data_IF_462772448901
#
_entry.id   IF_462772448901
#
_cell.length_a   1.000
_cell.length_b   1.000
_cell.length_c   1.000
_cell.angle_alpha   90.00
_cell.angle_beta   90.00
_cell.angle_gamma   90.00
#
_symmetry.space_group_name_H-M   'P 1'
#
loop_
_entity.id
_entity.type
_entity.pdbx_description
1 polymer ?
#
# COMPACT_ATOMS: atom_id res chain seq x y z
N UNK A 1 -25.49 5.17 5.47
CA UNK A 1 -25.01 4.77 6.50
C UNK A 1 -23.41 5.00 6.11
N UNK A 2 -22.74 6.19 6.67
CA UNK A 2 -21.27 5.92 6.69
C UNK A 2 -20.90 4.68 7.61
N UNK A 3 -20.31 3.54 6.73
CA UNK A 3 -19.36 2.87 7.96
C UNK A 3 -17.81 3.87 7.72
N UNK A 4 -17.65 4.40 9.35
CA UNK A 4 -16.54 3.81 9.26
C UNK A 4 -15.59 2.87 9.95
N UNK A 5 -14.61 2.35 8.79
CA UNK A 5 -13.70 1.49 9.39
C UNK A 5 -12.79 2.08 10.23
N UNK A 6 -12.79 2.37 11.30
CA UNK A 6 -12.71 2.63 12.33
C UNK A 6 -11.01 1.35 12.38
N UNK A 7 -10.44 1.59 11.54
CA UNK A 7 -9.34 0.47 11.48
C UNK A 7 -8.66 1.36 12.97
N UNK A 8 -8.07 0.98 14.00
CA UNK A 8 -7.87 1.39 15.30
C UNK A 8 -7.06 2.25 15.22
N UNK A 9 -7.41 4.07 14.74
CA UNK A 9 -6.53 4.74 15.15
C UNK A 9 -5.52 4.48 16.83
N UNK A 10 -4.62 4.66 16.22
CA UNK A 10 -3.57 4.35 17.24
C UNK A 10 -3.82 5.40 19.07
N UNK A 11 -4.55 4.79 20.00
CA UNK A 11 -4.94 5.29 21.23
C UNK A 11 -3.78 6.10 21.90
N UNK A 12 -2.93 7.01 21.50
CA UNK A 12 -2.18 7.33 22.50
C UNK A 12 -3.01 8.18 23.63
N UNK A 13 -2.34 7.18 24.55
CA UNK A 13 -2.96 7.52 26.19
C UNK A 13 -1.81 7.94 26.76
N UNK A 14 -1.79 9.43 27.13
CA UNK A 14 -0.92 10.38 28.12
C UNK A 14 -1.01 9.75 29.20
N UNK A 15 0.44 9.20 30.15
CA UNK A 15 0.80 8.89 31.24
C UNK A 15 1.84 9.38 31.21
N UNK A 16 1.49 11.06 32.42
CA UNK A 16 2.71 12.22 33.30
C UNK A 16 3.56 11.23 34.07
N UNK A 17 4.52 10.14 34.35
CA UNK A 17 5.40 10.44 35.48
C UNK A 17 6.39 11.06 35.40
N UNK A 18 6.56 12.04 36.40
CA UNK A 18 7.24 12.09 37.07
C UNK A 18 8.79 12.04 37.07
N UNK A 19 9.94 12.73 36.82
CA UNK A 19 11.37 12.82 36.79
C UNK A 19 12.06 12.21 38.08
N UNK A 20 12.94 11.51 38.28
CA UNK A 20 14.07 11.17 39.04
C UNK A 20 15.38 11.13 38.63
N UNK A 21 15.86 12.31 38.78
CA UNK A 21 17.00 12.77 38.37
C UNK A 21 18.41 11.82 39.21
N UNK A 22 19.04 11.22 38.57
CA UNK A 22 20.52 10.82 39.29
C UNK A 22 21.99 11.07 38.39
N UNK A 23 23.37 11.29 38.88
CA UNK A 23 23.70 12.29 38.18
C UNK A 23 24.39 11.39 37.18
N UNK A 24 24.75 12.63 36.29
CA UNK A 24 25.75 12.39 35.09
C UNK A 24 27.43 12.24 35.89
N UNK A 25 28.62 11.62 35.81
CA UNK A 25 29.67 11.63 36.24
C UNK A 25 30.48 12.14 34.85
N UNK A 26 31.51 13.02 35.02
CA UNK A 26 32.04 13.95 33.98
C UNK A 26 33.24 13.31 33.62
N UNK A 27 33.83 12.72 32.64
CA UNK A 27 35.05 12.85 32.44
C UNK A 27 35.96 13.66 31.20
N UNK A 28 36.50 14.75 31.13
CA UNK A 28 37.41 15.35 30.92
C UNK A 28 37.82 15.25 29.19
N UNK A 29 38.13 16.83 29.11
CA UNK A 29 38.55 16.88 27.58
C UNK A 29 40.30 16.38 27.23
N UNK A 30 40.22 16.62 26.07
CA UNK A 30 42.01 16.89 25.53
C UNK A 30 41.65 17.55 24.37
N UNK A 31 42.13 18.69 24.43
CA UNK A 31 42.42 19.68 23.02
C UNK A 31 43.15 18.80 21.84
N UNK A 32 42.79 19.48 20.81
CA UNK A 32 43.08 20.75 19.56
C UNK A 32 44.15 19.76 19.08
N UNK A 33 43.74 19.58 17.39
CA UNK A 33 44.74 20.45 16.43
C UNK A 33 43.91 20.75 15.23
N UNK A 34 43.67 22.10 14.86
CA UNK A 34 42.91 22.91 13.57
C UNK A 34 44.18 22.71 12.28
N UNK A 35 43.80 21.69 11.27
CA UNK A 35 44.64 21.92 10.00
C UNK A 35 43.45 22.42 8.66
N UNK A 36 43.03 23.16 8.35
CA UNK A 36 42.65 23.38 6.87
C UNK A 36 43.55 23.60 6.13
N UNK A 37 43.60 22.93 5.00
CA UNK A 37 43.04 24.13 3.43
C UNK A 37 43.10 23.76 2.02
N UNK A 38 41.88 24.76 1.69
CA UNK A 38 41.91 25.10 0.28
C UNK A 38 41.20 23.83 -0.81
N UNK A 39 40.18 23.83 -1.60
CA UNK A 39 39.79 24.04 -2.66
C UNK A 39 40.90 23.09 -4.13
N UNK A 40 40.07 22.66 -4.62
CA UNK A 40 39.90 22.95 -6.14
C UNK A 40 39.34 22.01 -6.71
N UNK A 41 38.25 22.33 -7.52
CA UNK A 41 37.28 22.37 -8.42
C UNK A 41 37.92 21.99 -9.68
N UNK A 42 37.93 20.46 -10.05
CA UNK A 42 37.95 20.06 -11.98
C UNK A 42 37.12 19.88 -12.62
N UNK A 43 36.16 20.31 -13.81
CA UNK A 43 35.09 19.96 -14.24
C UNK A 43 35.91 18.84 -15.41
N UNK A 44 35.52 18.15 -15.87
CA UNK A 44 35.34 17.37 -17.02
C UNK A 44 34.54 16.77 -17.78
N UNK A 45 33.83 17.21 -18.47
CA UNK A 45 32.88 16.28 -19.51
C UNK A 45 33.71 15.56 -20.32
N UNK A 46 33.56 13.93 -20.52
CA UNK A 46 33.30 14.02 -21.66
C UNK A 46 32.17 12.80 -22.07
N UNK A 47 31.38 12.79 -23.25
CA UNK A 47 31.32 12.04 -23.84
C UNK A 47 30.87 12.82 -25.26
N UNK A 48 30.87 12.16 -26.58
CA UNK A 48 30.34 10.82 -26.73
C UNK A 48 31.25 10.43 -28.49
N UNK A 49 31.19 8.94 -28.85
CA UNK A 49 31.76 8.89 -29.61
C UNK A 49 30.71 7.62 -30.23
N UNK A 50 29.63 7.95 -31.30
CA UNK A 50 28.83 6.97 -31.97
C UNK A 50 29.84 6.17 -32.76
N UNK A 51 29.14 4.86 -33.01
CA UNK A 51 29.71 4.17 -34.02
C UNK A 51 28.34 3.11 -34.20
N UNK A 52 27.55 3.16 -35.70
CA UNK A 52 26.64 2.95 -36.36
C UNK A 52 27.16 1.89 -36.49
N UNK A 53 26.16 0.14 -36.60
CA UNK A 53 26.41 -0.07 -38.54
C UNK A 53 24.84 -0.92 -38.33
N UNK A 54 24.13 -0.65 -39.07
CA UNK A 54 23.10 -1.46 -39.87
C UNK A 54 23.25 -2.27 -40.47
N UNK A 55 22.16 -3.27 -40.24
CA UNK A 55 21.87 -3.90 -41.25
C UNK A 55 20.37 -4.83 -41.45
N UNK A 56 19.30 -4.48 -42.57
CA UNK A 56 18.19 -5.14 -42.72
C UNK A 56 18.48 -6.08 -43.00
N UNK A 57 16.71 -7.13 -42.86
CA UNK A 57 16.46 -7.95 -43.44
C UNK A 57 15.27 -8.64 -43.63
N UNK A 58 13.95 -8.20 -44.22
CA UNK A 58 12.85 -9.12 -44.37
C UNK A 58 12.54 -10.07 -44.41
N UNK A 59 11.59 -10.25 -43.79
CA UNK A 59 10.64 -11.99 -44.46
C UNK A 59 8.90 -11.39 -43.86
N UNK A 60 8.44 -11.66 -44.97
CA UNK A 60 7.13 -11.35 -44.91
C UNK A 60 6.32 -12.83 -45.49
N UNK A 61 5.53 -13.48 -44.38
CA UNK A 61 4.74 -14.46 -44.72
C UNK A 61 3.55 -14.05 -43.90
N UNK A 62 2.01 -14.02 -44.77
CA UNK A 62 0.59 -13.80 -44.23
C UNK A 62 -0.01 -15.27 -44.46
N UNK A 63 -0.68 -15.54 -43.23
CA UNK A 63 -1.81 -16.33 -44.02
C UNK A 63 -3.38 -15.94 -43.20
N UNK A 64 -4.23 -15.84 -43.67
CA UNK A 64 -5.36 -14.97 -43.80
C UNK A 64 -6.64 -15.11 -42.59
N UNK A 65 -7.55 -13.78 -42.58
CA UNK A 65 -8.07 -13.77 -41.81
C UNK A 65 -9.87 -14.20 -42.18
N UNK A 66 -10.45 -15.55 -42.49
CA UNK A 66 -11.49 -15.64 -42.63
C UNK A 66 -12.79 -15.23 -41.75
N UNK A 67 -13.56 -14.05 -42.06
CA UNK A 67 -15.03 -13.43 -40.95
C UNK A 67 -15.88 -14.62 -40.94
N UNK A 68 -16.55 -15.12 -39.90
CA UNK A 68 -17.84 -15.67 -39.32
C UNK A 68 -19.17 -14.71 -39.74
N UNK A 69 -20.04 -15.28 -40.74
CA UNK A 69 -21.31 -14.74 -41.14
C UNK A 69 -21.84 -14.88 -39.70
N UNK A 70 -22.76 -14.20 -39.39
CA UNK A 70 -23.42 -14.42 -38.46
C UNK A 70 -24.82 -15.66 -38.53
N UNK A 71 -24.90 -15.86 -37.92
CA UNK A 71 -26.59 -16.66 -37.94
C UNK A 71 -26.61 -16.53 -36.78
N UNK A 72 -28.64 -16.33 -36.54
CA UNK A 72 -29.43 -16.01 -35.55
C UNK A 72 -29.38 -17.73 -34.55
N UNK A 73 -29.48 -17.47 -33.94
CA UNK A 73 -29.53 -18.82 -32.41
C UNK A 73 -31.05 -19.50 -33.16
N UNK A 74 -31.49 -20.00 -33.29
CA UNK A 74 -32.93 -20.77 -32.89
C UNK A 74 -33.37 -21.20 -31.86
N UNK A 75 -34.20 -21.31 -31.92
CA UNK A 75 -35.30 -21.79 -30.72
C UNK A 75 -34.62 -23.04 -29.64
N UNK A 76 -34.11 -24.05 -30.67
CA UNK A 76 -33.45 -24.98 -30.03
C UNK A 76 -32.36 -24.64 -29.15
N UNK A 77 -31.51 -23.53 -29.50
CA UNK A 77 -30.09 -23.10 -29.36
C UNK A 77 -30.39 -22.88 -27.98
N UNK A 78 -31.84 -21.57 -27.65
CA UNK A 78 -31.93 -21.32 -26.41
C UNK A 78 -32.59 -22.54 -25.52
N UNK A 79 -32.85 -23.65 -26.07
CA UNK A 79 -33.48 -24.49 -25.06
C UNK A 79 -32.04 -25.29 -24.49
N UNK A 80 -31.32 -25.72 -25.21
CA UNK A 80 -30.20 -26.80 -24.94
C UNK A 80 -29.19 -25.82 -24.13
N UNK A 81 -28.74 -24.32 -23.90
CA UNK A 81 -28.50 -23.84 -23.12
C UNK A 81 -29.50 -23.16 -21.77
N UNK A 82 -30.67 -23.37 -21.52
CA UNK A 82 -31.21 -23.51 -20.38
C UNK A 82 -31.14 -24.47 -19.88
N UNK A 83 -31.11 -25.63 -20.86
CA UNK A 83 -30.99 -26.99 -19.77
C UNK A 83 -29.33 -27.10 -19.54
N UNK A 84 -27.97 -26.43 -20.08
CA UNK A 84 -27.06 -26.87 -19.56
C UNK A 84 -26.76 -25.90 -18.53
N UNK A 85 -27.79 -24.56 -17.59
CA UNK A 85 -27.58 -24.35 -16.28
C UNK A 85 -28.56 -24.29 -15.67
N UNK A 86 -29.56 -25.75 -15.88
CA UNK A 86 -30.12 -26.28 -15.15
C UNK A 86 -31.92 -25.80 -14.88
N UNK A 87 -31.68 -24.69 -15.61
CA UNK A 87 -32.85 -23.68 -15.38
C UNK A 87 -33.74 -23.82 -17.03
N UNK A 88 -35.33 -24.24 -16.06
CA UNK A 88 -36.33 -24.04 -17.66
C UNK A 88 -36.44 -22.97 -17.99
N UNK A 89 -36.71 -22.44 -19.36
CA UNK A 89 -37.41 -21.54 -19.66
C UNK A 89 -38.57 -20.71 -19.41
N UNK A 90 -39.23 -21.24 -18.13
CA UNK A 90 -40.38 -20.04 -17.58
C UNK A 90 -39.07 -19.64 -16.51
N UNK A 91 -38.12 -20.36 -15.54
CA UNK A 91 -37.15 -19.56 -14.81
C UNK A 91 -36.66 -18.72 -15.63
N UNK A 92 -36.02 -18.93 -16.68
CA UNK A 92 -35.23 -17.67 -17.53
C UNK A 92 -36.07 -16.92 -17.69
N UNK A 93 -37.07 -16.35 -18.31
CA UNK A 93 -38.22 -15.29 -18.24
C UNK A 93 -38.48 -14.61 -16.74
N UNK A 94 -38.96 -15.80 -16.25
CA UNK A 94 -38.69 -14.59 -14.58
C UNK A 94 -37.69 -14.27 -13.90
N UNK A 95 -36.09 -14.42 -14.60
CA UNK A 95 -34.91 -13.70 -14.34
C UNK A 95 -35.13 -12.24 -15.01
N UNK A 96 -35.33 -12.53 -16.34
CA UNK A 96 -35.18 -10.92 -17.24
C UNK A 96 -36.70 -10.45 -16.87
N UNK A 97 -37.45 -10.70 -16.16
CA UNK A 97 -38.57 -9.85 -15.68
C UNK A 97 -38.40 -8.97 -14.18
N UNK A 98 -37.58 -10.01 -13.64
CA UNK A 98 -36.75 -9.29 -12.33
C UNK A 98 -35.54 -8.18 -12.34
N UNK A 99 -35.14 -8.72 -13.37
CA UNK A 99 -34.41 -7.96 -14.23
C UNK A 99 -34.91 -6.22 -14.98
N UNK A 100 -36.34 -6.17 -14.51
CA UNK A 100 -36.64 -4.98 -15.38
C UNK A 100 -37.04 -5.04 -17.06
N UNK A 101 -36.30 -6.39 -17.30
CA UNK A 101 -35.90 -6.29 -19.16
C UNK A 101 -37.68 -6.64 -19.40
N UNK A 102 -38.03 -5.85 -20.79
CA UNK A 102 -39.25 -6.01 -21.45
C UNK A 102 -39.10 -7.27 -22.59
N UNK A 103 -39.96 -8.16 -22.81
CA UNK A 103 -40.38 -9.40 -23.19
C UNK A 103 -39.61 -9.28 -24.77
N UNK A 104 -39.49 -7.89 -25.30
CA UNK A 104 -38.85 -7.15 -26.68
C UNK A 104 -37.32 -7.14 -26.49
N UNK A 105 -37.14 -6.96 -25.03
CA UNK A 105 -35.78 -6.68 -25.29
C UNK A 105 -34.50 -7.82 -25.07
N UNK A 106 -35.63 -8.93 -24.50
CA UNK A 106 -34.83 -10.34 -24.45
C UNK A 106 -34.80 -11.17 -25.74
N UNK A 107 -35.51 -10.83 -26.53
CA UNK A 107 -35.57 -11.25 -28.03
C UNK A 107 -34.09 -10.64 -29.41
N UNK A 108 -34.14 -9.11 -28.50
CA UNK A 108 -33.28 -8.24 -29.17
C UNK A 108 -31.78 -8.61 -29.20
N UNK A 109 -31.50 -9.83 -28.02
CA UNK A 109 -30.55 -9.53 -27.68
C UNK A 109 -29.45 -10.81 -28.04
N UNK A 110 -30.26 -11.40 -29.38
CA UNK A 110 -29.37 -12.23 -30.43
C UNK A 110 -28.42 -12.06 -31.60
N UNK A 111 -28.50 -10.57 -31.89
CA UNK A 111 -28.05 -9.55 -33.24
C UNK A 111 -26.69 -8.69 -32.72
N UNK A 112 -25.93 -8.48 -31.60
CA UNK A 112 -24.68 -7.68 -31.66
C UNK A 112 -24.28 -8.92 -30.30
N UNK A 113 -23.42 -9.60 -31.31
CA UNK A 113 -22.11 -10.61 -30.93
C UNK A 113 -21.08 -10.20 -31.76
N UNK A 114 -21.14 -9.50 -32.52
CA UNK A 114 -19.71 -9.03 -33.09
C UNK A 114 -18.77 -7.71 -32.78
N UNK A 115 -17.87 -7.59 -32.13
CA UNK A 115 -16.74 -6.94 -31.31
C UNK A 115 -17.16 -6.24 -30.24
N UNK A 116 -17.67 -6.82 -29.53
CA UNK A 116 -17.07 -5.93 -27.96
C UNK A 116 -15.76 -6.14 -28.09
N UNK A 117 -14.94 -4.88 -27.86
CA UNK A 117 -13.57 -4.74 -27.75
C UNK A 117 -13.34 -5.98 -26.27
N UNK A 118 -12.11 -6.24 -26.79
CA UNK A 118 -12.00 -6.99 -25.65
C UNK A 118 -10.95 -6.29 -24.27
N UNK A 119 -12.14 -6.64 -23.17
CA UNK A 119 -12.08 -6.05 -21.90
C UNK A 119 -11.30 -6.56 -20.87
N UNK A 120 -10.35 -5.93 -21.10
CA UNK A 120 -9.17 -6.62 -20.14
C UNK A 120 -9.78 -7.28 -19.15
N UNK A 121 -9.75 -8.36 -18.85
CA UNK A 121 -9.59 -9.41 -18.18
C UNK A 121 -9.43 -8.56 -16.37
N UNK A 122 -10.17 -8.05 -15.66
CA UNK A 122 -9.53 -7.12 -14.49
C UNK A 122 -9.36 -8.87 -13.59
N UNK A 123 -8.54 -8.56 -12.56
CA UNK A 123 -8.22 -9.09 -11.60
C UNK A 123 -9.34 -9.72 -10.96
N UNK A 124 -9.85 -10.96 -10.58
CA UNK A 124 -10.80 -11.81 -10.06
C UNK A 124 -10.90 -11.02 -8.88
N UNK A 125 -12.93 -10.29 -8.38
CA UNK A 125 -12.75 -10.47 -7.02
C UNK A 125 -12.28 -11.14 -5.75
N UNK A 126 -12.19 -12.04 -6.32
CA UNK A 126 -11.67 -12.93 -5.00
C UNK A 126 -10.25 -13.26 -4.64
N UNK A 127 -9.09 -12.65 -5.64
CA UNK A 127 -7.66 -13.43 -5.92
C UNK A 127 -7.26 -12.12 -5.24
N UNK A 128 -6.40 -12.14 -3.94
CA UNK A 128 -5.69 -11.15 -3.30
C UNK A 128 -4.90 -10.37 -4.82
N UNK A 129 -4.69 -9.13 -4.09
CA UNK A 129 -3.42 -8.60 -4.90
C UNK A 129 -2.48 -8.46 -4.75
N UNK A 130 -1.47 -8.63 -5.80
CA UNK A 130 -0.35 -8.71 -5.84
C UNK A 130 0.77 -7.49 -5.94
N UNK A 131 0.93 -7.05 -4.33
CA UNK A 131 1.93 -5.88 -4.41
C UNK A 131 2.91 -5.57 -5.07
N UNK A 132 3.61 -4.76 -5.99
CA UNK A 132 4.65 -4.28 -7.37
C UNK A 132 5.74 -3.41 -6.69
N UNK A 133 5.07 -2.85 -5.17
CA UNK A 133 6.11 -2.35 -4.13
C UNK A 133 5.31 -2.42 -2.68
N UNK A 134 6.44 -1.60 -1.64
CA UNK A 134 5.97 -1.54 -0.14
C UNK A 134 5.44 0.00 0.09
N UNK A 135 4.95 0.46 -0.75
CA UNK A 135 4.51 2.04 -0.92
C UNK A 135 5.23 3.32 -0.60
N UNK A 136 6.71 2.93 0.14
CA UNK A 136 7.75 3.90 -0.40
C UNK A 136 8.46 4.41 -1.66
N UNK A 137 8.60 5.59 -1.64
CA UNK A 137 9.53 5.67 -3.33
C UNK A 137 10.80 5.19 -3.35
N UNK A 138 11.68 5.72 -2.50
CA UNK A 138 12.91 5.65 -1.88
C UNK A 138 12.89 4.31 -1.01
N UNK A 139 13.06 3.23 -1.53
CA UNK A 139 13.03 2.11 -0.25
C UNK A 139 14.60 1.32 -0.43
N UNK A 140 15.73 2.85 0.23
CA UNK A 140 17.37 1.70 0.13
C UNK A 140 17.78 1.80 -0.96
N UNK A 141 19.07 1.76 -1.35
CA UNK A 141 19.77 0.57 -0.18
C UNK A 141 20.59 1.59 0.99
N UNK A 142 20.78 1.19 1.68
CA UNK A 142 21.83 1.18 3.00
C UNK A 142 23.24 2.27 2.57
N UNK A 143 23.01 3.31 3.02
CA UNK A 143 24.14 4.66 3.48
C UNK A 143 24.63 5.27 4.50
N UNK A 144 25.81 4.42 5.10
CA UNK A 144 26.50 4.50 6.09
C UNK A 144 27.25 5.56 6.55
N UNK A 145 27.01 6.42 5.12
CA UNK A 145 27.81 7.94 5.06
C UNK A 145 26.69 9.42 5.91
N UNK A 146 25.08 8.75 5.34
CA UNK A 146 24.40 9.55 5.52
C UNK A 146 23.17 9.27 6.90
N UNK A 147 23.41 7.78 7.36
CA UNK A 147 23.02 6.89 7.88
C UNK A 147 21.45 6.75 7.11
N UNK A 148 21.13 6.75 6.59
CA UNK A 148 20.20 6.76 5.67
C UNK A 148 19.75 5.28 5.02
N UNK A 149 18.48 4.64 5.50
CA UNK A 149 17.93 3.71 4.24
C UNK A 149 17.10 4.17 2.71
N UNK A 150 17.63 4.52 1.99
CA UNK A 150 16.63 5.70 1.13
C UNK A 150 16.29 6.82 1.71
N UNK A 151 15.02 6.87 1.57
CA UNK A 151 14.61 7.84 2.43
C UNK A 151 14.50 8.28 3.37
N UNK A 152 14.03 6.82 4.44
CA UNK A 152 14.08 6.67 5.91
C UNK A 152 15.86 7.03 6.40
N UNK A 153 15.71 7.97 7.50
CA UNK A 153 16.68 8.79 8.53
C UNK A 153 16.98 7.83 9.83
N UNK A 154 18.36 6.78 10.31
CA UNK A 154 18.40 6.47 10.85
C UNK A 154 19.40 7.55 11.94
N UNK A 155 18.78 7.92 13.32
CA UNK A 155 18.95 8.98 14.38
C UNK A 155 18.81 8.52 15.62
N UNK A 156 19.58 8.44 16.80
CA UNK A 156 19.67 8.16 17.77
C UNK A 156 19.16 8.77 18.75
N UNK A 157 18.82 9.95 18.43
CA UNK A 157 17.90 10.82 19.25
C UNK A 157 15.95 10.17 18.81
N UNK A 158 15.95 9.50 18.31
CA UNK A 158 14.51 8.91 17.64
C UNK A 158 14.48 7.85 18.25
N UNK A 159 13.67 7.55 19.45
CA UNK A 159 13.50 6.63 20.30
C UNK A 159 13.17 5.20 20.09
N UNK A 160 12.66 5.22 18.67
CA UNK A 160 11.53 3.99 18.10
C UNK A 160 12.60 3.50 16.72
N UNK A 161 11.89 2.77 16.69
CA UNK A 161 12.10 2.01 14.82
C UNK A 161 11.67 2.75 13.82
N UNK A 162 12.12 3.02 13.07
CA UNK A 162 11.99 3.61 11.68
C UNK A 162 11.19 2.97 10.69
N UNK A 163 10.99 1.53 11.07
CA UNK A 163 9.76 0.47 10.85
C UNK A 163 8.94 -0.36 11.94
N UNK A 164 8.20 -0.40 11.43
CA UNK A 164 7.03 -1.40 12.35
C UNK A 164 7.15 -2.37 11.65
N UNK A 165 7.17 -3.85 12.25
CA UNK A 165 6.82 -4.89 11.30
C UNK A 165 5.46 -5.27 11.64
N UNK A 166 5.03 -6.32 10.59
CA UNK A 166 3.57 -6.96 11.10
C UNK A 166 3.77 -7.74 12.08
N UNK A 167 3.09 -7.26 12.72
CA UNK A 167 2.74 -7.91 14.05
C UNK A 167 3.74 -7.73 15.44
N UNK A 168 4.71 -6.43 14.90
CA UNK A 168 5.32 -5.84 16.37
C UNK A 168 3.65 -5.51 17.14
N UNK A 169 3.98 -6.19 18.38
CA UNK A 169 3.25 -5.69 19.86
C UNK A 169 3.29 -4.34 19.95
N UNK A 170 2.58 -3.36 19.95
CA UNK A 170 2.10 -2.49 20.48
C UNK A 170 2.00 -1.88 22.03
N UNK A 171 1.59 -1.06 22.91
CA UNK A 171 1.59 -1.08 24.51
C UNK A 171 1.79 -2.05 25.31
N UNK A 172 3.06 -2.89 25.01
CA UNK A 172 3.24 -4.59 25.58
C UNK A 172 2.77 -4.63 27.00
N UNK A 173 1.67 -5.21 27.56
CA UNK A 173 1.27 -5.41 28.87
C UNK A 173 0.37 -4.12 29.24
N UNK A 174 -0.14 -3.46 28.76
CA UNK A 174 -1.07 -2.54 28.57
C UNK A 174 -2.37 -2.97 28.22
N UNK A 175 -3.87 -2.60 28.59
CA UNK A 175 -4.89 -3.13 28.36
C UNK A 175 -5.88 -2.69 26.73
N UNK A 176 -4.59 -1.90 26.15
CA UNK A 176 -4.86 -1.29 24.44
C UNK A 176 -3.27 -1.48 23.75
N UNK A 177 -2.84 -3.32 24.44
CA UNK A 177 -2.23 -3.67 23.33
C UNK A 177 -2.64 -4.43 22.45
N UNK A 178 -2.18 -4.65 21.01
CA UNK A 178 -2.32 -5.20 19.75
C UNK A 178 -1.14 -5.31 18.97
N UNK A 179 -1.43 -6.61 17.85
CA UNK A 179 -0.25 -7.04 16.91
C UNK A 179 -0.74 -6.17 16.07
N UNK A 180 0.56 -5.17 15.63
CA UNK A 180 0.37 -4.40 14.24
C UNK A 180 -0.41 -4.80 13.01
N UNK A 181 -0.96 -4.54 12.35
CA UNK A 181 -1.65 -5.11 11.56
C UNK A 181 -1.40 -4.41 10.13
N UNK A 182 -0.32 -3.65 10.09
CA UNK A 182 0.43 -2.99 9.21
C UNK A 182 1.62 -2.98 8.75
N UNK A 183 2.56 -2.80 7.42
CA UNK A 183 3.94 -2.07 7.26
C UNK A 183 3.94 -0.28 8.08
N UNK A 184 4.78 0.05 8.96
CA UNK A 184 4.59 0.86 9.41
C UNK A 184 5.97 2.08 9.17
N UNK A 185 5.84 3.15 8.58
CA UNK A 185 7.37 3.81 7.88
C UNK A 185 7.28 5.22 8.73
N UNK A 186 8.42 5.11 9.23
CA UNK A 186 8.31 6.51 9.87
C UNK A 186 9.97 7.26 9.00
N UNK A 187 9.17 8.63 8.95
CA UNK A 187 10.40 8.76 7.56
C UNK A 187 10.25 10.67 7.82
N UNK A 188 11.58 11.41 6.98
CA UNK A 188 11.17 12.69 6.87
C UNK A 188 9.49 13.06 6.21
N UNK A 189 9.43 14.06 6.16
CA UNK A 189 7.88 14.45 5.59
C UNK A 189 7.43 14.73 4.72
N UNK A 190 8.94 14.53 3.80
CA UNK A 190 8.81 14.81 2.15
C UNK A 190 8.96 14.02 2.03
N UNK A 191 9.03 12.72 2.27
CA UNK A 191 9.10 11.28 1.92
C UNK A 191 8.10 10.94 0.36
N UNK A 192 8.22 10.51 -0.24
CA UNK A 192 6.96 10.10 -1.31
C UNK A 192 6.48 8.80 -0.95
N UNK A 193 4.65 8.49 -1.06
CA UNK A 193 4.21 7.37 -1.15
C UNK A 193 3.71 7.57 -1.97
N UNK A 194 3.71 6.52 -2.94
CA UNK A 194 3.51 5.57 -4.23
C UNK A 194 2.40 4.55 -4.14
N UNK A 195 1.38 4.62 -5.02
CA UNK A 195 0.69 2.94 -4.81
C UNK A 195 1.11 1.77 -5.19
N UNK A 196 1.06 1.18 -4.63
CA UNK A 196 1.46 -0.07 -4.29
C UNK A 196 0.73 -1.35 -5.47
N UNK A 197 -0.33 -1.04 -5.57
CA UNK A 197 -0.90 -1.81 -6.69
C UNK A 197 -1.68 -0.91 -7.78
N UNK A 198 -2.04 -1.63 -8.96
CA UNK A 198 -3.06 -0.90 -9.95
C UNK A 198 -4.33 -1.44 -9.62
N UNK A 199 -5.32 -0.35 -9.97
CA UNK A 199 -6.71 -0.24 -9.28
C UNK A 199 -7.83 0.34 -8.96
N UNK A 200 -8.88 0.59 -8.14
CA UNK A 200 -9.60 1.57 -8.02
C UNK A 200 -9.68 2.18 -6.55
N UNK A 201 -9.79 3.45 -6.61
CA UNK A 201 -10.14 4.20 -5.08
C UNK A 201 -11.47 3.63 -4.61
N UNK A 202 -11.54 2.73 -3.82
CA UNK A 202 -12.89 1.86 -2.99
C UNK A 202 -13.26 3.00 -1.88
N UNK A 203 -12.39 3.86 -1.49
CA UNK A 203 -12.19 4.60 -0.14
C UNK A 203 -11.16 5.92 -0.13
N UNK A 204 -11.90 6.94 0.04
CA UNK A 204 -10.45 8.09 0.12
C UNK A 204 -11.41 8.83 1.50
N UNK A 205 -10.43 9.22 2.48
CA UNK A 205 -11.15 9.93 4.01
C UNK A 205 -10.21 10.83 4.84
N UNK A 206 -10.69 12.28 4.80
CA UNK A 206 -9.60 13.07 5.57
C UNK A 206 -9.64 12.72 7.20
N UNK A 207 -8.74 12.77 7.66
CA UNK A 207 -8.76 12.44 9.14
C UNK A 207 -8.37 13.73 9.64
N UNK A 208 -8.82 14.57 10.76
CA UNK A 208 -8.85 15.55 11.11
C UNK A 208 -8.37 15.00 12.25
N UNK A 209 -7.26 15.98 13.00
CA UNK A 209 -6.38 15.90 14.65
C UNK A 209 -7.60 15.60 15.41
N UNK A 210 -7.41 14.71 16.02
CA UNK A 210 -9.01 14.60 17.29
C UNK A 210 -7.78 14.34 19.02
N UNK A 211 -7.31 13.53 19.12
CA UNK A 211 -7.09 12.37 19.63
C UNK A 211 -5.27 12.88 19.83
N UNK A 212 -4.55 12.53 18.69
CA UNK A 212 -3.53 12.79 17.77
C UNK A 212 -2.92 13.38 16.75
N UNK A 213 -1.73 13.47 16.29
CA UNK A 213 -1.64 14.03 15.31
C UNK A 213 -2.05 13.13 14.24
N UNK A 214 -3.01 13.46 13.06
CA UNK A 214 -3.22 13.06 11.88
C UNK A 214 -3.03 14.19 10.74
N UNK A 215 -4.47 14.93 10.65
CA UNK A 215 -4.38 15.61 9.44
C UNK A 215 -3.65 15.56 7.94
N UNK A 216 -4.12 14.08 7.92
CA UNK A 216 -3.63 13.76 6.45
C UNK A 216 -4.69 13.05 6.16
N UNK A 217 -4.45 11.87 4.93
CA UNK A 217 -5.86 11.09 4.16
C UNK A 217 -5.71 9.54 4.39
N UNK A 218 -6.61 8.90 4.83
CA UNK A 218 -6.85 7.29 4.60
C UNK A 218 -7.30 7.06 2.92
N UNK A 219 -6.40 5.85 2.40
CA UNK A 219 -6.81 5.51 1.02
C UNK A 219 -6.90 4.21 0.99
N UNK A 220 -7.96 3.58 0.31
CA UNK A 220 -8.27 2.65 0.05
C UNK A 220 -7.72 2.06 -1.28
N UNK A 221 -7.12 1.27 -2.30
CA UNK A 221 -7.23 1.30 -3.26
C UNK A 221 -7.61 -0.46 -3.62
N UNK A 222 -8.65 -0.97 -4.46
CA UNK A 222 -8.91 -2.27 -4.65
C UNK A 222 -8.64 -3.23 -5.93
N UNK A 223 -8.24 -4.52 -6.16
CA UNK A 223 -8.44 -4.64 -7.75
C UNK A 223 -9.49 -4.80 -7.93
N UNK A 224 -10.59 -3.92 -7.65
CA UNK A 224 -11.91 -4.14 -8.25
C UNK A 224 -13.29 -3.10 -7.45
N UNK A 225 -14.37 -2.52 -7.65
CA UNK A 225 -15.05 -1.94 -6.88
C UNK A 225 -15.72 -2.86 -6.03
N UNK A 226 -16.22 -4.28 -6.64
CA UNK A 226 -17.05 -4.90 -5.73
C UNK A 226 -15.99 -6.01 -4.57
N UNK A 227 -14.24 -5.80 -4.96
CA UNK A 227 -13.31 -6.92 -4.56
C UNK A 227 -13.73 -6.93 -3.22
N UNK A 228 -13.32 -8.16 -2.57
CA UNK A 228 -13.13 -8.40 -0.55
C UNK A 228 -11.88 -8.54 -0.87
N UNK A 229 -11.05 -8.02 -1.61
CA UNK A 229 -9.83 -7.60 -1.19
C UNK A 229 -9.54 -5.84 -1.41
N UNK A 230 -8.94 -5.18 -0.60
CA UNK A 230 -8.27 -3.76 -0.14
C UNK A 230 -6.68 -3.98 0.34
N UNK A 231 -5.99 -2.65 -0.27
CA UNK A 231 -5.28 -2.52 -0.20
C UNK A 231 -4.93 -1.08 0.64
N UNK A 232 -4.80 -0.70 2.00
CA UNK A 232 -4.60 0.14 2.50
C UNK A 232 -3.81 1.06 2.53
N UNK A 233 -3.48 2.82 2.35
CA UNK A 233 -2.72 3.46 2.79
C UNK A 233 -2.99 4.36 3.85
N UNK A 234 -2.80 4.22 5.11
CA UNK A 234 -3.02 5.43 6.24
C UNK A 234 -1.72 6.54 6.39
N UNK A 235 -1.96 7.66 6.45
CA UNK A 235 -1.24 8.98 6.84
C UNK A 235 -0.84 9.42 5.85
N UNK A 236 -1.07 9.70 4.70
CA UNK A 236 -0.89 10.38 3.78
C UNK A 236 -0.83 11.90 3.35
N UNK A 237 -0.24 12.57 3.42
CA UNK A 237 -0.30 14.18 2.92
C UNK A 237 -0.56 14.89 1.78
N UNK A 238 -0.95 15.70 0.94
CA UNK A 238 -1.33 15.73 -0.45
C UNK A 238 0.28 15.92 -1.57
N UNK A 239 0.63 15.83 -2.36
CA UNK A 239 1.52 16.85 -3.02
C UNK A 239 1.56 17.56 -3.27
N UNK A 240 0.79 18.66 -3.50
CA UNK A 240 0.39 19.71 -3.73
C UNK A 240 0.16 20.77 -1.76
N UNK A 241 0.89 20.01 -1.10
CA UNK A 241 1.34 20.53 -0.18
C UNK A 241 2.72 21.08 0.43
N UNK A 242 3.03 21.84 0.96
CA UNK A 242 4.10 22.05 1.24
C UNK A 242 4.85 21.60 2.56
N UNK A 243 5.85 20.43 2.63
CA UNK A 243 6.69 19.39 3.23
C UNK A 243 7.85 19.49 3.77
N UNK A 244 8.66 21.37 3.35
CA UNK A 244 9.61 21.69 3.67
C UNK A 244 9.94 22.14 5.21
N UNK A 245 8.81 22.08 6.06
CA UNK A 245 9.02 22.21 7.30
C UNK A 245 9.67 21.12 8.37
N UNK A 246 9.81 21.91 9.12
CA UNK A 246 10.02 20.39 10.82
C UNK A 246 9.24 20.16 11.35
N UNK A 247 7.89 20.62 11.13
CA UNK A 247 6.93 20.55 12.22
C UNK A 247 5.32 20.05 11.07
N UNK A 248 4.74 19.57 11.69
CA UNK A 248 3.40 18.24 11.33
C UNK A 248 2.69 19.74 10.88
N UNK A 249 2.58 19.96 9.40
CA UNK A 249 1.53 20.26 8.74
C UNK A 249 0.03 20.10 9.09
N UNK A 250 -0.70 20.94 8.66
CA UNK A 250 -2.04 20.88 8.23
C UNK A 250 -2.70 21.18 6.79
N UNK A 251 -2.74 20.39 6.26
CA UNK A 251 -3.29 20.22 4.89
C UNK A 251 -4.22 19.36 4.55
N UNK A 252 -5.40 19.95 3.80
CA UNK A 252 -6.26 19.17 3.69
C UNK A 252 -7.01 19.64 2.02
N UNK A 253 -5.75 19.63 1.55
CA UNK A 253 -5.61 19.72 -0.24
C UNK A 253 -6.11 18.15 -0.14
N UNK A 254 -6.98 17.87 -1.18
CA UNK A 254 -7.03 16.48 -1.67
C UNK A 254 -6.04 15.99 -1.99
N UNK A 255 -5.67 14.28 -2.32
CA UNK A 255 -4.38 13.85 -3.21
C UNK A 255 -5.09 13.91 -4.21
N UNK A 256 -3.98 14.40 -5.34
CA UNK A 256 -3.65 14.42 -6.68
C UNK A 256 -2.81 13.22 -7.36
N UNK A 257 -3.33 12.97 -8.44
CA UNK A 257 -2.10 12.44 -9.81
C UNK A 257 -2.48 13.04 -10.76
N UNK A 258 -0.94 13.99 -11.44
CA UNK A 258 -0.73 14.62 -12.18
C UNK A 258 -2.14 15.53 -12.60
N UNK A 259 -1.95 16.19 -11.55
CA UNK A 259 -2.98 17.16 -11.09
C UNK A 259 -4.07 17.56 -10.97
N UNK A 260 -4.61 16.26 -11.00
CA UNK A 260 -6.28 15.28 -10.94
C UNK A 260 -6.41 15.03 -9.85
N UNK A 261 -8.03 15.45 -8.93
CA UNK A 261 -7.78 15.09 -7.97
C UNK A 261 -8.10 14.00 -7.97
N UNK A 262 -8.03 12.75 -7.39
CA UNK A 262 -8.31 11.40 -6.63
C UNK A 262 -9.57 11.64 -6.28
N UNK A 263 -10.60 10.86 -6.38
CA UNK A 263 -11.63 10.01 -5.25
C UNK A 263 -11.62 8.67 -5.69
N UNK A 264 -13.04 8.28 -5.13
CA UNK A 264 -13.84 7.15 -5.49
C UNK A 264 -14.50 7.04 -6.51
N UNK A 265 -13.80 5.52 -7.44
CA UNK A 265 -14.03 5.52 -8.66
C UNK A 265 -12.85 5.26 -9.77
N UNK A 266 -12.00 6.54 -8.93
CA UNK A 266 -10.68 6.52 -9.50
C UNK A 266 -9.90 5.86 -10.00
N UNK A 267 -9.55 4.99 -11.19
CA UNK A 267 -8.53 4.29 -11.45
C UNK A 267 -7.00 4.52 -11.18
N UNK A 268 -6.23 3.65 -10.58
CA UNK A 268 -4.84 4.26 -10.43
C UNK A 268 -3.88 3.05 -10.88
N UNK A 269 -2.86 3.20 -11.11
CA UNK A 269 -1.83 2.44 -11.73
C UNK A 269 -0.64 2.61 -10.67
N UNK A 270 -0.15 1.33 -10.59
CA UNK A 270 1.00 0.84 -9.63
C UNK A 270 2.09 2.00 -9.64
N UNK A 271 2.77 2.51 -8.59
CA UNK A 271 4.14 3.39 -9.07
C UNK A 271 3.79 4.97 -8.64
N UNK A 272 2.31 4.87 -9.09
CA UNK A 272 2.18 6.28 -9.32
C UNK A 272 2.54 7.22 -7.39
N UNK A 273 2.70 8.58 -7.74
CA UNK A 273 3.06 9.20 -6.48
C UNK A 273 1.66 9.41 -6.51
N UNK A 274 1.48 9.50 -4.74
CA UNK A 274 0.22 10.00 -4.09
C UNK A 274 -0.21 10.86 -3.63
N UNK A 275 1.13 11.08 -2.85
CA UNK A 275 1.44 12.24 -1.77
C UNK A 275 2.88 12.07 -1.01
N UNK A 276 2.67 12.30 0.01
CA UNK A 276 4.22 12.79 0.71
C UNK A 276 3.82 11.53 2.31
N UNK A 277 4.20 11.04 2.22
CA UNK A 277 3.90 10.52 4.33
C UNK A 277 3.44 11.73 5.23
N UNK A 278 2.66 11.06 6.05
CA UNK A 278 1.66 11.86 6.68
C UNK A 278 2.34 12.40 8.12
N UNK A 279 1.37 12.82 8.71
CA UNK A 279 2.14 14.12 9.77
C UNK A 279 2.48 12.69 10.69
N UNK A 280 4.06 13.37 12.01
CA UNK A 280 4.03 12.77 12.84
C UNK A 280 5.35 13.71 13.75
N UNK A 281 4.75 13.89 14.99
CA UNK A 281 5.13 14.45 16.30
C UNK A 281 6.32 14.09 16.15
N UNK A 282 7.47 14.91 15.77
CA UNK A 282 9.13 14.83 16.49
C UNK A 282 9.14 15.35 17.18
N UNK A 283 9.59 14.65 18.72
CA UNK A 283 10.03 16.22 19.62
C UNK A 283 11.15 15.66 20.40
N UNK A 284 11.99 14.84 19.48
CA UNK A 284 13.47 15.23 19.64
C UNK A 284 14.40 15.74 18.59
N UNK A 285 13.61 16.62 17.25
CA UNK A 285 14.47 17.04 16.36
C UNK A 285 14.98 16.33 15.45
N UNK A 286 14.31 15.20 15.74
CA UNK A 286 15.41 14.02 14.52
C UNK A 286 14.76 14.00 13.12
N UNK A 287 14.51 14.91 12.99
CA UNK A 287 14.03 15.31 11.35
C UNK A 287 12.66 13.95 11.15
N UNK A 288 12.55 13.43 11.68
CA UNK A 288 11.92 12.17 12.07
C UNK A 288 10.38 12.46 12.34
N UNK A 289 9.09 13.10 10.72
CA UNK A 289 7.88 13.76 11.37
C UNK A 289 7.38 13.80 10.65
N UNK A 290 7.28 12.66 9.78
CA UNK A 290 6.41 12.04 9.04
C UNK A 290 6.28 10.31 9.00
N UNK A 291 4.61 9.71 9.12
CA UNK A 291 4.51 8.02 9.08
C UNK A 291 3.88 8.02 7.70
N UNK A 292 3.64 6.70 7.26
CA UNK A 292 2.78 6.12 6.34
C UNK A 292 2.72 4.74 7.16
N UNK A 293 1.38 4.25 6.59
CA UNK A 293 1.12 2.63 7.12
C UNK A 293 0.64 2.24 5.64
N UNK A 294 0.85 0.23 5.52
CA UNK A 294 0.76 -0.44 4.49
C UNK A 294 -0.41 -1.32 4.90
N UNK A 295 -1.82 -1.95 4.55
CA UNK A 295 -2.12 -2.65 4.83
C UNK A 295 -3.03 -3.69 3.84
N UNK A 296 -2.51 -4.84 3.59
CA UNK A 296 -3.55 -5.48 2.71
C UNK A 296 -4.61 -6.49 3.74
N UNK A 297 -5.43 -6.67 3.49
CA UNK A 297 -6.63 -6.97 4.09
C UNK A 297 -7.98 -7.96 3.15
N UNK A 298 -8.17 -8.75 3.73
CA UNK A 298 -9.67 -8.97 2.90
C UNK A 298 -11.02 -8.77 4.16
N UNK A 299 -12.08 -8.18 3.63
CA UNK A 299 -13.00 -8.29 4.36
C UNK A 299 -13.47 -9.51 4.77
N UNK A 300 -14.06 -9.80 5.80
CA UNK A 300 -14.85 -10.54 6.57
C UNK A 300 -15.88 -11.03 6.18
N UNK A 301 -16.52 -11.17 4.94
CA UNK A 301 -18.45 -11.50 4.38
C UNK A 301 -18.81 -12.55 4.99
N UNK A 302 -18.49 -13.94 5.29
CA UNK A 302 -19.30 -15.07 5.09
C UNK A 302 -19.67 -14.90 6.54
N UNK A 303 -21.14 -14.93 6.58
CA UNK A 303 -22.32 -14.73 7.40
C UNK A 303 -22.74 -12.81 7.76
N UNK A 304 -22.13 -12.33 7.38
CA UNK A 304 -22.35 -11.36 7.43
C UNK A 304 -23.85 -10.44 7.20
N UNK A 305 -24.78 -10.01 7.54
CA UNK A 305 -25.61 -9.48 7.17
C UNK A 305 -25.33 -8.24 6.55
N UNK A 306 -26.54 -7.81 5.42
CA UNK A 306 -26.32 -6.79 4.80
C UNK A 306 -25.51 -5.64 5.64
N UNK A 307 -25.26 -4.70 5.76
CA UNK A 307 -24.62 -3.56 5.82
C UNK A 307 -23.73 -4.11 7.37
N UNK A 308 -23.57 -5.17 7.86
CA UNK A 308 -22.60 -5.80 9.10
C UNK A 308 -21.37 -5.79 8.40
N UNK A 309 -20.84 -5.17 9.72
CA UNK A 309 -19.07 -4.91 9.74
C UNK A 309 -18.54 -6.43 10.47
N UNK A 310 -17.99 -6.99 9.82
CA UNK A 310 -17.11 -8.30 11.06
C UNK A 310 -16.18 -7.70 11.26
N UNK A 311 -15.11 -7.21 10.54
CA UNK A 311 -13.68 -6.98 10.80
C UNK A 311 -12.98 -7.47 9.00
N UNK A 312 -11.92 -7.79 9.11
CA UNK A 312 -11.13 -8.08 7.98
C UNK A 312 -10.20 -8.51 8.97
N UNK A 313 -9.24 -9.90 7.86
CA UNK A 313 -8.30 -10.25 7.67
C UNK A 313 -6.83 -9.41 7.31
N UNK A 314 -6.33 -8.87 7.71
CA UNK A 314 -4.96 -8.39 7.29
C UNK A 314 -3.97 -9.39 7.04
N UNK A 315 -2.94 -9.37 6.16
CA UNK A 315 -2.04 -10.39 5.39
C UNK A 315 -0.71 -9.52 5.32
N UNK A 316 0.12 -10.71 5.70
CA UNK A 316 1.55 -10.10 5.56
C UNK A 316 1.91 -9.32 4.34
N UNK A 317 2.52 -8.28 3.82
CA UNK A 317 2.43 -7.87 2.53
C UNK A 317 3.58 -8.31 1.89
N UNK A 318 4.50 -8.53 2.66
CA UNK A 318 6.03 -9.50 1.77
C UNK A 318 5.59 -10.70 1.29
N UNK A 319 4.67 -11.45 1.81
CA UNK A 319 4.02 -12.36 1.28
C UNK A 319 2.98 -12.51 -0.07
N UNK A 320 2.84 -11.22 -0.28
CA UNK A 320 2.40 -11.10 -1.27
C UNK A 320 2.36 -9.83 -2.36
N UNK A 321 3.75 -10.13 -2.91
CA UNK A 321 4.14 -9.61 -3.53
C UNK A 321 3.91 -10.05 -4.91
N UNK A 322 4.14 -9.45 -5.61
CA UNK A 322 4.08 -9.50 -7.62
C UNK A 322 5.74 -10.38 -7.56
N UNK A 323 5.58 -11.12 -8.01
CA UNK A 323 6.51 -12.24 -8.59
C UNK A 323 7.84 -11.15 -9.37
N UNK A 324 7.43 -10.51 -10.04
CA UNK A 324 8.43 -9.75 -10.86
C UNK A 324 9.92 -8.74 -9.51
N UNK A 325 9.23 -8.76 -8.30
CA UNK A 325 9.55 -7.36 -7.49
C UNK A 325 9.34 -8.49 -6.12
N UNK A 326 8.93 -9.41 -5.70
CA UNK A 326 9.29 -9.95 -4.39
C UNK A 326 10.58 -10.41 -4.12
N UNK A 327 11.36 -10.43 -5.08
CA UNK A 327 12.81 -10.94 -4.46
C UNK A 327 13.55 -9.89 -3.93
N UNK A 328 13.41 -8.66 -4.54
CA UNK A 328 14.18 -7.52 -4.48
C UNK A 328 13.58 -6.32 -3.42
N UNK A 329 11.51 -6.44 -2.81
CA UNK A 329 11.45 -5.95 -1.39
C UNK A 329 11.52 -6.84 -0.88
N UNK A 330 11.60 -8.24 -0.47
CA UNK A 330 12.03 -8.71 0.38
C UNK A 330 13.40 -9.09 1.36
N UNK A 331 14.21 -8.62 0.18
CA UNK A 331 15.90 -8.13 0.28
C UNK A 331 15.74 -6.85 0.81
N UNK A 332 15.07 -5.89 0.55
CA UNK A 332 15.17 -3.94 0.85
C UNK A 332 14.82 -4.38 2.72
N UNK A 333 13.51 -5.60 2.14
CA UNK A 333 13.28 -5.42 3.73
C UNK A 333 13.82 -5.98 4.96
N UNK A 334 14.44 -6.74 4.16
CA UNK A 334 15.90 -7.93 5.28
C UNK A 334 16.77 -6.58 5.58
N UNK A 335 17.36 -6.19 4.47
CA UNK A 335 18.66 -5.03 4.62
C UNK A 335 17.80 -3.87 5.49
N UNK A 336 17.02 -3.63 5.76
CA UNK A 336 16.54 -2.21 6.25
C UNK A 336 16.63 -2.52 7.46
N UNK A 337 16.29 -3.75 7.92
CA UNK A 337 16.13 -4.40 9.46
C UNK A 337 17.56 -4.60 9.99
N UNK A 338 18.36 -5.40 9.19
CA UNK A 338 20.25 -5.86 9.38
C UNK A 338 20.91 -4.60 9.08
N UNK A 339 20.72 -3.80 8.49
CA UNK A 339 21.26 -2.29 8.70
C UNK A 339 20.75 -1.40 9.86
N UNK A 340 19.40 -1.38 10.41
CA UNK A 340 19.41 -0.47 11.98
C UNK A 340 19.84 -1.11 12.94
N UNK A 341 19.76 -2.56 13.00
CA UNK A 341 19.96 -3.47 14.06
C UNK A 341 21.76 -2.79 13.91
N UNK A 342 22.65 -3.23 12.95
CA UNK A 342 23.88 -2.94 12.68
C UNK A 342 24.39 -1.39 13.31
N UNK A 343 23.31 -0.71 12.79
CA UNK A 343 23.49 1.12 13.23
C UNK A 343 23.44 1.37 14.78
N UNK A 344 21.89 0.79 15.03
CA UNK A 344 21.84 0.74 16.48
C UNK A 344 22.76 0.24 17.86
N UNK A 345 23.24 -0.58 16.90
CA UNK A 345 24.03 -1.48 18.02
C UNK A 345 23.16 -2.40 19.02
N UNK A 346 21.93 -2.64 18.51
CA UNK A 346 21.28 -3.74 19.04
C UNK A 346 20.37 -4.37 18.10
N UNK A 347 20.80 -5.70 18.49
CA UNK A 347 20.19 -7.17 17.32
C UNK A 347 19.15 -7.48 17.78
N UNK A 348 18.13 -6.97 18.63
CA UNK A 348 17.04 -7.35 19.89
C UNK A 348 15.75 -6.65 18.90
N UNK A 349 15.76 -5.56 18.27
CA UNK A 349 14.72 -4.47 17.59
C UNK A 349 13.98 -5.42 16.76
N UNK A 350 14.25 -6.45 15.85
CA UNK A 350 13.66 -7.16 15.02
C UNK A 350 13.92 -8.57 15.47
N UNK A 351 13.41 -9.30 15.87
CA UNK A 351 12.78 -10.92 16.26
C UNK A 351 13.00 -11.71 14.87
N UNK A 352 14.18 -11.48 13.81
CA UNK A 352 14.05 -11.39 12.61
C UNK A 352 13.95 -13.15 12.21
N UNK A 353 14.42 -14.46 13.24
CA UNK A 353 14.41 -15.38 13.13
C UNK A 353 12.71 -16.19 13.59
N UNK A 354 12.34 -14.81 14.03
CA UNK A 354 10.58 -15.57 14.37
C UNK A 354 9.84 -15.25 13.31
N UNK A 355 10.02 -14.57 12.22
CA UNK A 355 9.65 -13.56 11.41
C UNK A 355 9.02 -15.16 10.00
N UNK A 356 7.85 -15.49 9.59
CA UNK A 356 7.50 -16.31 8.61
C UNK A 356 7.72 -15.61 7.22
N UNK A 357 8.33 -13.99 6.77
CA UNK A 357 8.76 -13.40 5.82
C UNK A 357 9.39 -12.23 6.09
N UNK A 358 10.57 -12.15 5.75
CA UNK A 358 11.18 -10.61 6.36
C UNK A 358 10.24 -9.43 6.31
N UNK A 359 10.04 -8.64 7.62
CA UNK A 359 9.45 -7.79 8.10
C UNK A 359 7.70 -8.45 8.38
N UNK A 360 7.66 -9.67 8.50
CA UNK A 360 6.31 -10.48 9.31
C UNK A 360 6.40 -11.41 10.16
N UNK A 361 6.07 -11.19 11.08
CA UNK A 361 5.67 -12.32 12.78
C UNK A 361 5.07 -13.18 12.09
N UNK A 362 3.83 -12.80 11.35
CA UNK A 362 2.38 -13.67 10.90
C UNK A 362 2.19 -13.85 9.83
N UNK A 363 1.78 -14.78 9.43
CA UNK A 363 1.07 -14.83 8.25
C UNK A 363 -0.49 -14.00 7.82
N UNK A 364 -1.02 -13.35 8.78
CA UNK A 364 -2.19 -12.83 8.87
C UNK A 364 -2.58 -12.52 10.23
N UNK A 365 -3.29 -11.17 10.68
CA UNK A 365 -3.88 -10.96 11.44
C UNK A 365 -5.92 -10.73 11.57
N UNK A 366 -6.01 -11.60 12.21
CA UNK A 366 -7.83 -11.18 12.08
C UNK A 366 -7.72 -10.03 12.89
N UNK A 367 -8.91 -8.86 12.33
CA UNK A 367 -8.78 -7.78 12.82
C UNK A 367 -10.65 -7.65 13.37
N UNK A 368 -11.06 -7.38 14.32
CA UNK A 368 -12.68 -7.53 14.60
C UNK A 368 -12.98 -6.32 14.31
N UNK A 369 -14.46 -5.75 14.06
CA UNK A 369 -14.89 -4.44 14.15
C UNK A 369 -15.04 -4.32 15.05
N UNK A 370 -14.55 -3.93 16.52
CA UNK A 370 -13.80 -3.34 17.08
C UNK A 370 -12.42 -2.65 17.25
N UNK A 371 -11.73 -3.08 16.28
CA UNK A 371 -10.25 -2.71 16.42
C UNK A 371 -9.22 -3.86 17.53
N UNK A 372 -10.14 -5.49 17.70
CA UNK A 372 -9.05 -5.74 18.39
C UNK A 372 -8.69 -7.05 17.51
N UNK A 373 -7.01 -7.07 17.49
CA UNK A 373 -6.45 -7.80 16.21
C UNK A 373 -5.88 -9.02 17.07
N UNK A 374 -6.52 -10.66 16.31
CA UNK A 374 -6.08 -11.77 16.71
C UNK A 374 -4.65 -12.23 16.09
N UNK A 375 -3.30 -12.42 16.29
CA UNK A 375 -2.73 -13.21 14.76
C UNK A 375 -3.41 -14.50 14.61
N UNK A 376 -3.41 -15.08 13.43
CA UNK A 376 -3.33 -16.32 12.74
C UNK A 376 -2.41 -17.45 12.80
N UNK A 377 -2.02 -17.78 13.65
CA UNK A 377 -1.30 -18.86 14.08
C UNK A 377 -1.88 -20.01 12.91
N UNK A 378 -1.02 -20.76 12.05
CA UNK A 378 -1.24 -21.68 11.48
C UNK A 378 0.11 -22.61 10.88
#
# INVERSE_FOLDING_TARGET
MVICLLLAGCSGASGSAVESSVPVESANAATDTTIAPTNAATDTTIAPTNAAEKKDTKNSVGIGNAAPTGGSMNMEDMKKKGESMGMNMEDMMKMGESMGMSREDMMNMGGSAGSMPSGHYGPSTETAPKLQNLMMQNLGPWDSSSATFGDLIFDARYSKTVFDDFGMLHNPGAPNQYDNPTFEFKAPADAVVIAPISGVVTRITWQPTTSYKQDDWDLIIAPSQGSKWGVNLDHVVSIDCDRSGANPVTCDLPLTINGKVIKEGTIIEAGQALGYVGNWPDTTNSGINGRTELTLFEYIREGAMPGQNMGVINHCPTMHLDGSVELIYKAKIQDLMDSYETWSGDSSNYPQEQMVSPGCRYKAIKETSNGVTEPITG
#
